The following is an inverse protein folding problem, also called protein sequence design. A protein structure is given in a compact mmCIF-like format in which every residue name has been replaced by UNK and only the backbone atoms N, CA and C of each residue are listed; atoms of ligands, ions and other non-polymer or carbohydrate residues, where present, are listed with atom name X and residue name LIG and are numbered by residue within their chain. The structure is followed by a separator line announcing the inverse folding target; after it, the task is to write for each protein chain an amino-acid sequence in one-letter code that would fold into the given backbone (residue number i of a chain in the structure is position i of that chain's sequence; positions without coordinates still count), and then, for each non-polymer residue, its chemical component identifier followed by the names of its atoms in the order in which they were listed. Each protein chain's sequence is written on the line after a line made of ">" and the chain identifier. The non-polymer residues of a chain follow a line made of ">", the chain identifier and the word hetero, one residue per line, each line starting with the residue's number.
data_IF_519728783082
#
_entry.id   IF_519728783082
#
_cell.length_a   1.000
_cell.length_b   1.000
_cell.length_c   1.000
_cell.angle_alpha   90.00
_cell.angle_beta   90.00
_cell.angle_gamma   90.00
#
_symmetry.space_group_name_H-M   'P 1'
#
loop_
_entity.id
_entity.type
_entity.pdbx_description
1 polymer ?
#
# COMPACT_ATOMS: atom_id res chain seq x y z
N UNK A 1 -28.97 -17.79 1.05
CA UNK A 1 -27.98 -17.29 2.13
C UNK A 1 -26.50 -17.54 1.16
N UNK A 2 -25.66 -16.61 1.57
CA UNK A 2 -24.46 -16.80 0.15
C UNK A 2 -23.70 -16.28 1.47
N UNK A 3 -22.99 -17.44 1.88
CA UNK A 3 -21.66 -17.29 2.94
C UNK A 3 -20.46 -17.38 1.73
N UNK A 4 -20.09 -15.52 1.66
CA UNK A 4 -18.48 -15.73 1.21
C UNK A 4 -17.65 -15.49 2.61
N UNK A 5 -17.06 -16.56 2.61
CA UNK A 5 -15.80 -16.47 3.20
C UNK A 5 -15.21 -15.46 4.16
N UNK A 6 -15.50 -15.44 5.22
CA UNK A 6 -13.83 -15.39 6.38
C UNK A 6 -12.69 -14.46 5.74
N UNK A 7 -12.72 -13.54 6.43
CA UNK A 7 -11.84 -12.54 6.50
C UNK A 7 -10.87 -13.05 7.65
N UNK A 8 -9.80 -13.20 7.30
CA UNK A 8 -8.56 -13.47 7.73
C UNK A 8 -8.18 -13.74 9.08
N UNK A 9 -7.70 -15.26 9.34
CA UNK A 9 -6.79 -15.91 10.07
C UNK A 9 -5.75 -15.12 9.84
N UNK A 10 -5.62 -14.09 10.58
CA UNK A 10 -4.61 -13.50 11.41
C UNK A 10 -2.88 -13.65 9.95
N UNK A 11 -3.33 -13.01 8.96
CA UNK A 11 -2.09 -13.55 7.54
C UNK A 11 -0.63 -13.12 8.53
N UNK A 12 -0.06 -13.55 8.86
CA UNK A 12 1.50 -13.50 9.44
C UNK A 12 2.09 -12.84 8.00
N UNK A 13 2.20 -12.16 7.34
CA UNK A 13 3.32 -11.98 6.34
C UNK A 13 4.42 -12.49 6.17
N UNK A 14 4.61 -13.82 5.74
CA UNK A 14 5.46 -14.19 6.09
C UNK A 14 6.71 -14.13 5.16
N UNK A 15 7.45 -13.25 5.46
CA UNK A 15 8.55 -12.51 4.32
C UNK A 15 10.03 -13.48 5.51
N UNK A 16 10.20 -14.11 4.31
CA UNK A 16 12.03 -14.64 4.77
C UNK A 16 12.68 -13.50 4.34
N UNK A 17 12.89 -12.37 4.75
CA UNK A 17 13.87 -10.77 4.31
C UNK A 17 12.60 -9.45 4.31
N UNK A 18 13.11 -8.02 3.29
CA UNK A 18 12.85 -7.37 3.24
C UNK A 18 11.71 -7.75 1.68
N UNK A 19 10.31 -7.48 1.72
CA UNK A 19 9.37 -7.87 0.59
C UNK A 19 10.06 -6.42 -0.06
N UNK A 20 10.44 -7.24 -1.88
CA UNK A 20 10.93 -6.45 -2.69
C UNK A 20 9.64 -6.20 -3.82
N UNK A 21 9.01 -5.25 -3.23
CA UNK A 21 7.89 -4.87 -4.41
C UNK A 21 7.56 -4.28 -5.51
N UNK A 22 8.95 -3.60 -5.48
CA UNK A 22 9.25 -2.95 -6.74
C UNK A 22 10.89 -3.18 -7.44
N UNK A 23 11.79 -3.10 -8.56
CA UNK A 23 12.39 -3.21 -8.63
C UNK A 23 13.50 -2.15 -9.23
N UNK A 24 12.92 -0.76 -9.25
CA UNK A 24 13.66 0.41 -8.71
C UNK A 24 12.60 1.10 -8.10
N UNK A 25 13.13 1.76 -6.90
CA UNK A 25 12.41 2.99 -5.76
C UNK A 25 11.61 4.30 -7.24
N UNK A 26 10.81 4.86 -7.01
CA UNK A 26 10.07 5.58 -6.67
C UNK A 26 10.92 6.76 -6.80
N UNK A 27 10.90 7.59 -8.05
CA UNK A 27 11.33 8.89 -8.02
C UNK A 27 10.73 9.55 -9.08
N UNK A 28 10.99 11.25 -9.31
CA UNK A 28 10.05 11.93 -10.22
C UNK A 28 9.73 11.06 -11.75
N UNK A 29 10.64 10.65 -11.99
CA UNK A 29 10.56 9.91 -13.47
C UNK A 29 9.99 8.47 -14.03
N UNK A 30 9.63 7.70 -12.68
CA UNK A 30 9.34 6.55 -12.94
C UNK A 30 7.65 6.02 -12.58
N UNK A 31 6.94 6.91 -12.10
CA UNK A 31 5.83 7.23 -11.31
C UNK A 31 4.64 5.80 -12.03
N UNK A 32 4.65 5.74 -13.23
CA UNK A 32 3.73 4.46 -13.76
C UNK A 32 4.39 3.33 -13.93
N UNK A 33 5.52 3.26 -13.73
CA UNK A 33 6.01 1.55 -13.73
C UNK A 33 6.54 1.30 -12.32
N UNK A 34 6.70 1.99 -10.93
CA UNK A 34 6.41 2.37 -9.65
C UNK A 34 5.32 1.72 -9.56
N UNK A 35 4.02 2.25 -9.67
CA UNK A 35 2.96 2.56 -9.33
C UNK A 35 2.08 0.63 -9.92
N UNK A 36 1.95 0.27 -11.18
CA UNK A 36 2.31 -0.93 -12.03
C UNK A 36 2.75 -1.69 -10.78
N UNK A 37 3.76 -1.62 -10.41
CA UNK A 37 4.70 -2.60 -9.37
C UNK A 37 3.66 -3.05 -8.04
N UNK A 38 3.31 -1.38 -7.22
CA UNK A 38 3.10 -1.77 -6.47
C UNK A 38 1.53 -2.15 -6.50
N UNK A 39 0.56 -2.36 -7.34
CA UNK A 39 -0.55 -2.64 -7.64
C UNK A 39 -0.72 -3.56 -7.84
N UNK A 40 0.09 -4.49 -9.25
CA UNK A 40 0.48 -6.12 -8.94
C UNK A 40 1.21 -6.85 -7.88
N UNK A 41 1.67 -6.51 -7.10
CA UNK A 41 2.49 -7.31 -5.78
C UNK A 41 0.86 -6.62 -4.51
N UNK A 42 0.36 -5.28 -4.16
CA UNK A 42 -1.20 -5.99 -3.39
C UNK A 42 -2.10 -6.60 -4.02
N UNK A 43 -2.31 -6.53 -5.10
CA UNK A 43 -3.19 -7.70 -6.19
C UNK A 43 -2.70 -8.93 -5.78
N UNK A 44 -1.57 -9.43 -6.07
CA UNK A 44 -0.58 -10.78 -5.66
C UNK A 44 -0.90 -11.25 -3.65
N UNK A 45 -1.01 -10.34 -3.47
CA UNK A 45 -1.21 -10.58 -1.86
C UNK A 45 -2.84 -10.35 -1.62
N UNK A 46 -3.59 -9.93 -1.91
CA UNK A 46 -4.77 -9.90 -1.96
C UNK A 46 -5.18 -8.14 -0.73
N UNK A 47 -4.49 -7.36 -0.58
CA UNK A 47 -4.03 -6.27 0.37
C UNK A 47 -4.72 -5.06 -1.03
N UNK A 48 -5.47 -5.68 -2.01
CA UNK A 48 -5.34 -4.19 -2.93
C UNK A 48 -6.35 -3.56 -2.26
N UNK A 49 -7.37 -3.77 -1.54
CA UNK A 49 -8.63 -2.80 -0.61
C UNK A 49 -7.45 -1.56 0.38
N UNK A 50 -6.29 -2.53 1.03
CA UNK A 50 -5.87 -1.09 1.57
C UNK A 50 -5.75 -0.17 0.78
N UNK A 51 -5.54 -0.14 -0.62
CA UNK A 51 -4.66 1.06 -1.62
C UNK A 51 -5.98 2.15 -1.82
N UNK A 52 -7.36 0.97 -1.33
CA UNK A 52 -8.62 1.64 -2.30
C UNK A 52 -9.68 2.20 -0.84
N UNK A 53 -9.56 1.52 0.22
CA UNK A 53 -10.48 1.85 1.38
C UNK A 53 -9.84 2.51 2.26
N UNK A 54 -10.79 3.68 2.88
CA UNK A 54 -10.22 4.13 4.17
C UNK A 54 -10.89 3.57 5.18
N UNK A 55 -10.03 3.52 6.42
CA UNK A 55 -10.51 3.07 7.59
C UNK A 55 -11.89 3.19 7.49
N UNK A 56 -12.81 4.16 7.52
CA UNK A 56 -14.06 4.79 7.97
C UNK A 56 -15.03 3.70 7.44
N UNK A 57 -14.79 3.00 6.05
CA UNK A 57 -15.40 2.17 5.30
C UNK A 57 -15.76 0.50 6.00
N UNK A 58 -14.71 0.59 7.01
CA UNK A 58 -14.24 -1.05 7.54
C UNK A 58 -15.26 -0.87 8.81
N UNK A 59 -16.03 -2.10 8.86
CA UNK A 59 -16.51 -2.60 9.76
C UNK A 59 -15.73 -2.27 11.43
N UNK A 60 -16.38 -2.01 12.42
CA UNK A 60 -15.70 -1.63 13.67
C UNK A 60 -14.89 -2.98 14.03
N UNK A 61 -15.88 -3.68 14.04
CA UNK A 61 -15.16 -5.29 14.62
C UNK A 61 -13.60 -5.75 13.81
N UNK A 62 -13.64 -5.06 12.84
CA UNK A 62 -12.25 -5.32 11.81
C UNK A 62 -11.55 -4.40 11.59
N UNK A 63 -11.45 -3.00 12.16
CA UNK A 63 -10.80 -2.11 11.96
C UNK A 63 -9.74 -2.10 13.19
N UNK A 64 -9.57 -2.73 14.14
CA UNK A 64 -8.17 -3.08 14.83
C UNK A 64 -7.34 -4.24 13.82
N UNK A 65 -7.64 -4.84 13.65
CA UNK A 65 -6.86 -5.58 12.63
C UNK A 65 -6.51 -4.99 11.31
N UNK A 66 -7.17 -4.41 11.12
CA UNK A 66 -6.84 -3.72 9.87
C UNK A 66 -6.28 -2.93 9.41
N UNK A 67 -6.09 -2.07 10.91
CA UNK A 67 -5.00 -0.76 11.18
C UNK A 67 -3.92 -1.38 11.11
N UNK A 68 -3.72 -2.57 12.16
CA UNK A 68 -2.93 -3.17 12.06
C UNK A 68 -1.89 -3.37 11.00
N UNK A 69 -2.44 -4.17 9.86
CA UNK A 69 -1.80 -4.63 8.74
C UNK A 69 -1.76 -3.53 7.98
N UNK A 70 -2.42 -2.64 7.66
CA UNK A 70 -2.23 -1.22 6.73
C UNK A 70 -0.76 -0.60 7.45
N UNK A 71 -0.59 0.00 8.78
CA UNK A 71 0.43 0.58 8.81
C UNK A 71 1.91 -0.65 8.40
N UNK A 72 1.68 -1.95 8.58
CA UNK A 72 2.91 -2.74 8.12
C UNK A 72 3.04 -2.32 7.02
N UNK A 73 2.04 -2.56 5.89
CA UNK A 73 1.94 -2.54 4.33
C UNK A 73 2.57 -0.78 3.87
N UNK A 74 1.67 0.04 4.75
CA UNK A 74 2.48 1.46 4.43
C UNK A 74 4.10 1.67 4.84
N UNK A 75 4.81 1.09 6.02
CA UNK A 75 6.22 0.79 6.08
C UNK A 75 7.03 0.10 4.65
N UNK A 76 6.32 -0.86 3.81
CA UNK A 76 7.11 -1.68 2.62
C UNK A 76 6.55 -0.48 1.57
N UNK A 77 5.32 0.38 1.71
CA UNK A 77 5.36 1.33 0.71
C UNK A 77 6.12 2.55 0.76
N UNK A 78 6.56 2.90 2.14
CA UNK A 78 7.96 3.71 2.54
C UNK A 78 9.30 3.23 1.93
N UNK A 79 9.56 1.67 1.99
CA UNK A 79 10.41 1.29 1.48
C UNK A 79 10.89 1.19 -0.07
N UNK A 80 9.94 1.52 -0.63
CA UNK A 80 9.83 1.27 -2.34
C UNK A 80 9.85 3.19 -3.09
N UNK A 81 9.89 3.98 -2.18
CA UNK A 81 10.40 5.39 -2.37
C UNK A 81 11.78 5.70 -2.34
N UNK A 82 12.25 6.77 -3.11
CA UNK A 82 13.71 7.44 -2.57
C UNK A 82 13.59 8.10 -1.50
N UNK A 83 14.62 8.40 -0.78
CA UNK A 83 14.53 9.09 0.58
C UNK A 83 14.43 10.34 -0.13
N UNK A 84 14.21 11.00 -0.72
CA UNK A 84 14.04 12.50 -1.25
C UNK A 84 12.48 13.06 -1.39
N UNK A 85 12.07 11.86 -1.86
CA UNK A 85 10.25 11.64 -2.41
C UNK A 85 9.68 11.20 -1.16
N UNK A 86 10.64 10.16 -0.40
CA UNK A 86 10.03 9.96 1.12
C UNK A 86 9.78 11.10 2.19
N UNK A 87 10.65 12.06 1.87
CA UNK A 87 10.58 13.32 2.94
C UNK A 87 8.93 14.09 2.77
N UNK A 88 8.86 13.75 1.28
CA UNK A 88 6.97 14.19 1.22
C UNK A 88 5.84 13.31 1.22
N UNK A 89 6.36 12.32 1.22
CA UNK A 89 4.87 11.23 1.55
C UNK A 89 5.35 10.81 2.88
N UNK A 90 5.79 10.87 3.61
CA UNK A 90 6.21 10.56 5.23
C UNK A 90 5.45 10.77 6.05
N UNK A 91 4.23 11.71 5.69
CA UNK A 91 3.54 12.38 6.96
C UNK A 91 1.95 11.12 6.17
N UNK A 92 2.44 10.40 5.66
CA UNK A 92 1.09 9.43 4.88
C UNK A 92 1.03 8.32 5.72
N UNK A 93 0.21 7.91 6.57
CA UNK A 93 0.76 6.89 7.51
C UNK A 93 -0.35 5.56 7.34
N UNK A 94 -0.96 5.90 6.02
CA UNK A 94 -2.00 4.55 5.86
C UNK A 94 -1.86 4.12 4.44
N UNK A 95 -2.23 3.35 3.60
CA UNK A 95 -1.42 2.80 2.61
C UNK A 95 -2.58 3.69 1.74
N UNK A 96 -3.87 4.07 2.01
CA UNK A 96 -4.48 4.81 1.47
C UNK A 96 -4.49 6.19 0.72
N UNK A 97 -3.59 6.84 2.23
CA UNK A 97 -3.52 7.93 2.18
C UNK A 97 -2.10 8.29 1.21
N UNK A 98 -1.43 7.34 1.31
CA UNK A 98 -0.04 7.22 1.04
C UNK A 98 -0.32 7.08 -0.34
N UNK A 99 -0.91 5.94 -1.13
CA UNK A 99 -1.25 5.91 -2.38
C UNK A 99 -2.16 6.66 -3.34
N UNK A 100 -2.88 7.66 -2.53
CA UNK A 100 -3.84 8.33 -3.79
C UNK A 100 -2.85 10.02 -3.47
N UNK A 101 -2.07 9.93 -2.71
CA UNK A 101 -1.24 11.28 -2.15
C UNK A 101 0.05 10.96 -3.29
N UNK A 102 0.56 9.59 -3.73
CA UNK A 102 1.47 9.43 -4.44
C UNK A 102 0.98 9.74 -5.92
N UNK A 103 -0.46 9.41 -5.86
CA UNK A 103 -0.85 9.80 -7.42
C UNK A 103 -1.10 10.91 -7.71
N UNK A 104 -1.99 11.98 -6.61
CA UNK A 104 -1.84 13.13 -6.91
C UNK A 104 -0.23 14.15 -7.51
N UNK A 105 0.67 13.32 -6.47
CA UNK A 105 1.82 14.38 -7.04
C UNK A 105 2.39 14.27 -8.23
N UNK A 106 2.90 12.75 -8.23
CA UNK A 106 3.65 12.46 -9.16
C UNK A 106 3.00 11.31 -10.69
N UNK A 107 1.56 11.45 -10.86
CA UNK A 107 0.57 10.95 -12.03
C UNK A 107 0.64 12.24 -13.10
N UNK A 108 1.30 13.19 -12.76
CA UNK A 108 1.19 14.46 -13.67
C UNK A 108 2.72 14.57 -14.97
N UNK A 109 3.88 13.60 -14.23
CA UNK A 109 4.85 13.69 -14.36
C UNK A 109 5.52 12.87 -15.69
N UNK A 110 4.30 12.07 -16.46
CA UNK A 110 3.95 11.30 -17.44
C UNK A 110 4.34 12.40 -18.59
N UNK A 111 5.51 12.68 -19.17
CA UNK A 111 5.48 13.10 -20.85
C UNK A 111 6.43 12.46 -21.52
#
# INVERSE_FOLDING_TARGET
>A
MATVNSLSQGSIISFSGTPTITTKKLNWKNYRAWSDSVELWFLGQGFHDHLEKQEAEILEENRAPWLKLDCQLCVILWQSVSPELLEILRSFKTCYSFWTNARDVFANDVQ
#
